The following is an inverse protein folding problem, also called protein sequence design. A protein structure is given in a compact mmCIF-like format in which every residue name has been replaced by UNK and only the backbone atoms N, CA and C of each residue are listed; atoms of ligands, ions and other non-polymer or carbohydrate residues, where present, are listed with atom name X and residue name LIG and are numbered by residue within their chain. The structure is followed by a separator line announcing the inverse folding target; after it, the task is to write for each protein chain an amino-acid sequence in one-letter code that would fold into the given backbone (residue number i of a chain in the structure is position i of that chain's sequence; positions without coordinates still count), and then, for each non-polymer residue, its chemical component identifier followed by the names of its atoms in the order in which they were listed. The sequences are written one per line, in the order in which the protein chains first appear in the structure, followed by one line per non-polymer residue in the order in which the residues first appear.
data_IF_199322340145
#
_entry.id   IF_199322340145
#
_cell.length_a   1.000
_cell.length_b   1.000
_cell.length_c   1.000
_cell.angle_alpha   90.00
_cell.angle_beta   90.00
_cell.angle_gamma   90.00
#
_symmetry.space_group_name_H-M   'P 1'
#
loop_
_entity.id
_entity.type
_entity.pdbx_description
1 polymer ?
2 non-polymer ?
3 water ?
#
# COMPACT_ATOMS: atom_id res chain seq x y z
N UNK A 2 -8.70 21.24 -16.30
CA UNK A 2 -8.31 22.33 -15.35
C UNK A 2 -9.40 23.43 -15.27
N UNK A 3 -9.62 24.02 -14.09
CA UNK A 3 -8.85 23.77 -12.87
C UNK A 3 -9.76 23.62 -11.64
N UNK A 4 -9.24 23.05 -10.56
CA UNK A 4 -10.02 22.63 -9.38
C UNK A 4 -10.10 23.68 -8.25
N UNK A 5 -11.25 23.74 -7.57
CA UNK A 5 -11.47 24.68 -6.45
C UNK A 5 -11.93 24.01 -5.14
N UNK A 6 -11.08 24.02 -4.12
CA UNK A 6 -11.41 23.37 -2.85
C UNK A 6 -11.34 24.38 -1.71
N UNK A 7 -12.37 24.39 -0.85
CA UNK A 7 -12.47 25.27 0.35
C UNK A 7 -11.78 26.65 0.23
N UNK A 8 -12.19 27.43 -0.77
CA UNK A 8 -11.66 28.78 -0.95
C UNK A 8 -10.39 28.84 -1.77
N UNK A 9 -9.51 27.86 -1.58
CA UNK A 9 -8.28 27.75 -2.36
C UNK A 9 -8.56 27.24 -3.75
N UNK A 10 -7.57 27.38 -4.63
CA UNK A 10 -7.75 27.14 -6.05
C UNK A 10 -6.47 26.52 -6.64
N UNK A 11 -6.64 25.48 -7.46
CA UNK A 11 -5.53 24.66 -7.97
C UNK A 11 -5.69 24.36 -9.46
N UNK A 12 -4.58 24.35 -10.20
CA UNK A 12 -4.60 23.96 -11.61
C UNK A 12 -4.05 22.56 -11.83
N UNK A 13 -4.67 21.81 -12.74
CA UNK A 13 -4.38 20.40 -12.95
C UNK A 13 -3.23 20.16 -13.92
N UNK A 14 -2.06 19.79 -13.39
CA UNK A 14 -0.95 19.31 -14.21
C UNK A 14 -1.32 18.01 -14.92
N UNK A 15 -1.28 16.89 -14.21
CA UNK A 15 -1.52 15.58 -14.83
C UNK A 15 -2.69 14.83 -14.17
N UNK A 16 -3.06 13.70 -14.75
CA UNK A 16 -3.96 12.76 -14.11
C UNK A 16 -3.17 11.52 -13.72
N UNK A 17 -2.94 11.37 -12.43
CA UNK A 17 -2.10 10.30 -11.85
C UNK A 17 -2.74 8.93 -11.97
N UNK A 18 -4.03 8.86 -11.64
CA UNK A 18 -4.75 7.61 -11.58
C UNK A 18 -6.24 7.84 -11.59
N UNK A 19 -7.00 6.76 -11.70
CA UNK A 19 -8.43 6.81 -11.90
C UNK A 19 -9.10 5.66 -11.18
N UNK A 20 -10.31 5.92 -10.69
CA UNK A 20 -11.12 4.93 -9.95
C UNK A 20 -11.72 3.84 -10.80
N UNK A 21 -12.94 3.42 -10.49
CA UNK A 21 -13.75 4.00 -9.43
C UNK A 21 -14.62 5.10 -10.00
N UNK A 22 -15.32 5.81 -9.12
CA UNK A 22 -16.00 7.05 -9.50
C UNK A 22 -15.01 8.20 -9.30
N UNK A 23 -13.75 7.84 -9.07
CA UNK A 23 -12.73 8.75 -8.56
C UNK A 23 -11.59 9.02 -9.55
N UNK A 24 -10.96 10.19 -9.41
CA UNK A 24 -9.79 10.54 -10.21
C UNK A 24 -8.74 11.18 -9.30
N UNK A 25 -7.48 10.78 -9.44
CA UNK A 25 -6.39 11.51 -8.76
C UNK A 25 -5.61 12.34 -9.76
N UNK A 26 -5.48 13.64 -9.47
CA UNK A 26 -4.69 14.55 -10.28
C UNK A 26 -3.50 15.03 -9.49
N UNK A 27 -2.34 15.04 -10.13
CA UNK A 27 -1.24 15.87 -9.68
C UNK A 27 -1.66 17.29 -10.00
N UNK A 28 -1.40 18.21 -9.08
CA UNK A 28 -2.09 19.49 -9.08
C UNK A 28 -1.15 20.57 -8.61
N UNK A 29 -1.22 21.74 -9.25
CA UNK A 29 -0.43 22.90 -8.82
C UNK A 29 -1.34 23.90 -8.14
N UNK A 30 -0.88 24.44 -7.02
CA UNK A 30 -1.58 25.54 -6.34
C UNK A 30 -1.02 26.89 -6.77
N UNK A 31 -1.59 27.97 -6.23
CA UNK A 31 -1.17 29.34 -6.60
C UNK A 31 0.33 29.59 -6.41
N UNK A 32 0.91 29.02 -5.36
CA UNK A 32 2.31 29.29 -5.00
C UNK A 32 3.26 28.27 -5.63
N UNK A 33 2.86 27.76 -6.80
CA UNK A 33 3.65 26.82 -7.61
C UNK A 33 3.98 25.49 -6.91
N UNK A 34 3.36 25.25 -5.74
CA UNK A 34 3.57 24.00 -4.99
C UNK A 34 2.72 22.85 -5.52
N UNK A 35 3.32 21.67 -5.49
CA UNK A 35 2.71 20.47 -6.07
C UNK A 35 1.85 19.70 -5.04
N UNK A 36 0.68 19.22 -5.46
CA UNK A 36 -0.23 18.47 -4.59
C UNK A 36 -0.94 17.35 -5.32
N UNK A 37 -1.69 16.55 -4.55
CA UNK A 37 -2.49 15.47 -5.11
C UNK A 37 -3.94 15.60 -4.67
N UNK A 38 -4.82 15.96 -5.60
CA UNK A 38 -6.24 16.10 -5.32
C UNK A 38 -6.99 14.89 -5.89
N UNK A 39 -7.59 14.10 -5.00
CA UNK A 39 -8.46 13.01 -5.38
C UNK A 39 -9.89 13.53 -5.46
N UNK A 40 -10.56 13.22 -6.57
CA UNK A 40 -11.89 13.70 -6.83
C UNK A 40 -12.82 12.51 -6.93
N UNK A 41 -13.89 12.50 -6.15
CA UNK A 41 -14.92 11.46 -6.26
C UNK A 41 -16.25 12.08 -6.62
N UNK A 42 -16.81 11.65 -7.75
CA UNK A 42 -18.18 12.03 -8.13
C UNK A 42 -19.16 11.10 -7.44
N UNK A 43 -20.09 11.68 -6.69
CA UNK A 43 -21.00 10.90 -5.86
C UNK A 43 -22.39 10.71 -6.47
N UNK A 44 -22.54 11.09 -7.74
CA UNK A 44 -23.84 10.97 -8.39
C UNK A 44 -24.20 9.51 -8.64
N UNK A 45 -23.26 8.72 -9.14
CA UNK A 45 -23.54 7.31 -9.46
C UNK A 45 -22.96 6.36 -8.40
N UNK A 46 -23.49 6.44 -7.18
CA UNK A 46 -22.99 5.62 -6.08
C UNK A 46 -24.09 5.31 -5.04
N UNK A 47 -24.21 4.03 -4.70
CA UNK A 47 -25.15 3.59 -3.67
C UNK A 47 -24.63 3.94 -2.26
N UNK A 48 -25.42 3.63 -1.24
CA UNK A 48 -25.06 3.95 0.15
C UNK A 48 -23.90 3.16 0.70
N UNK A 49 -23.68 1.98 0.13
CA UNK A 49 -22.55 1.11 0.49
C UNK A 49 -21.25 1.74 -0.02
N UNK A 50 -21.29 2.26 -1.24
CA UNK A 50 -20.16 2.93 -1.87
C UNK A 50 -19.86 4.26 -1.17
N UNK A 51 -20.90 5.08 -1.05
CA UNK A 51 -20.83 6.37 -0.38
C UNK A 51 -20.20 6.21 0.99
N UNK A 52 -20.73 5.25 1.77
CA UNK A 52 -20.30 5.13 3.16
C UNK A 52 -18.85 4.70 3.27
N UNK A 53 -18.39 3.90 2.30
CA UNK A 53 -17.00 3.53 2.26
C UNK A 53 -16.09 4.73 1.93
N UNK A 54 -16.62 5.70 1.18
CA UNK A 54 -15.88 6.93 0.93
C UNK A 54 -15.80 7.80 2.19
N UNK A 55 -16.92 7.93 2.89
CA UNK A 55 -16.96 8.71 4.13
C UNK A 55 -16.02 8.12 5.19
N UNK A 56 -16.06 6.79 5.31
CA UNK A 56 -15.18 6.01 6.18
C UNK A 56 -13.70 6.21 5.84
N UNK A 57 -13.40 6.36 4.55
CA UNK A 57 -12.02 6.60 4.11
C UNK A 57 -11.50 7.95 4.60
N UNK A 58 -12.26 9.03 4.40
CA UNK A 58 -11.80 10.35 4.81
C UNK A 58 -11.60 10.38 6.31
N UNK A 59 -12.56 9.82 7.04
CA UNK A 59 -12.52 9.73 8.50
C UNK A 59 -11.22 9.15 9.01
N UNK A 60 -10.89 7.96 8.49
CA UNK A 60 -9.69 7.23 8.90
C UNK A 60 -8.39 7.89 8.42
N UNK A 61 -8.38 8.38 7.17
CA UNK A 61 -7.21 9.13 6.70
C UNK A 61 -6.99 10.36 7.58
N UNK A 62 -8.06 11.09 7.81
CA UNK A 62 -8.08 12.22 8.72
C UNK A 62 -7.56 11.83 10.09
N UNK A 63 -8.16 10.79 10.68
CA UNK A 63 -7.81 10.37 12.04
C UNK A 63 -6.34 9.97 12.13
N UNK A 64 -5.86 9.21 11.15
CA UNK A 64 -4.50 8.65 11.23
C UNK A 64 -3.38 9.65 10.94
N UNK A 65 -3.74 10.86 10.52
CA UNK A 65 -2.75 11.92 10.26
C UNK A 65 -1.71 12.02 11.37
N UNK A 66 -2.21 12.12 12.60
CA UNK A 66 -1.39 12.42 13.77
C UNK A 66 -0.59 11.23 14.28
N UNK A 67 -1.04 10.01 13.98
CA UNK A 67 -0.47 8.80 14.59
C UNK A 67 0.76 8.22 13.89
N UNK A 68 1.03 8.69 12.67
CA UNK A 68 2.19 8.23 11.91
C UNK A 68 2.43 9.10 10.69
N UNK A 69 3.68 9.51 10.53
CA UNK A 69 4.15 10.27 9.37
C UNK A 69 4.46 9.36 8.18
N UNK A 70 3.92 8.13 8.21
CA UNK A 70 4.05 7.19 7.10
C UNK A 70 2.69 6.91 6.50
N UNK A 71 1.74 7.74 6.87
CA UNK A 71 0.44 7.78 6.23
C UNK A 71 0.43 9.08 5.42
N UNK A 72 0.10 8.96 4.15
CA UNK A 72 -0.08 10.10 3.26
C UNK A 72 -0.77 11.27 3.99
N UNK A 73 -0.17 12.46 3.92
CA UNK A 73 -0.76 13.66 4.54
C UNK A 73 -2.06 14.02 3.83
N UNK A 74 -3.03 14.51 4.61
CA UNK A 74 -4.26 15.07 4.08
C UNK A 74 -4.28 16.50 4.58
N UNK A 75 -4.36 17.46 3.68
CA UNK A 75 -4.28 18.87 4.07
C UNK A 75 -5.63 19.50 4.35
N UNK A 76 -6.61 19.13 3.54
CA UNK A 76 -7.95 19.67 3.63
C UNK A 76 -8.83 18.80 2.74
N UNK A 77 -10.14 18.97 2.83
CA UNK A 77 -11.07 18.21 2.00
C UNK A 77 -12.39 18.95 1.86
N UNK A 78 -13.22 18.48 0.93
CA UNK A 78 -14.54 19.06 0.73
C UNK A 78 -15.51 17.95 0.33
N UNK A 79 -16.59 17.82 1.08
CA UNK A 79 -17.59 16.81 0.74
C UNK A 79 -18.98 17.42 0.65
N UNK A 80 -19.68 17.14 -0.44
CA UNK A 80 -21.10 17.51 -0.59
C UNK A 80 -21.89 16.27 -0.99
N UNK A 81 -23.10 16.44 -1.48
CA UNK A 81 -23.88 15.31 -1.97
C UNK A 81 -23.55 15.01 -3.41
N UNK A 82 -22.88 15.96 -4.05
CA UNK A 82 -22.46 15.83 -5.45
C UNK A 82 -21.03 15.29 -5.57
N UNK A 83 -20.09 15.88 -4.83
CA UNK A 83 -18.68 15.53 -4.97
C UNK A 83 -17.91 15.35 -3.66
N UNK A 84 -16.70 14.80 -3.76
CA UNK A 84 -15.70 14.80 -2.70
C UNK A 84 -14.35 15.21 -3.29
N UNK A 85 -13.65 16.11 -2.61
CA UNK A 85 -12.27 16.43 -2.95
C UNK A 85 -11.39 16.16 -1.76
N UNK A 86 -10.23 15.57 -2.02
CA UNK A 86 -9.24 15.32 -0.99
C UNK A 86 -7.94 15.97 -1.40
N UNK A 87 -7.52 16.99 -0.67
CA UNK A 87 -6.23 17.61 -0.94
C UNK A 87 -5.14 16.91 -0.13
N UNK A 88 -4.24 16.21 -0.81
CA UNK A 88 -3.22 15.41 -0.14
C UNK A 88 -1.83 15.75 -0.63
N UNK A 89 -0.82 15.30 0.09
CA UNK A 89 0.55 15.46 -0.39
C UNK A 89 0.78 14.60 -1.64
N UNK A 90 1.68 15.08 -2.49
CA UNK A 90 1.96 14.42 -3.74
C UNK A 90 3.29 13.72 -3.62
N UNK A 91 3.32 12.48 -4.10
CA UNK A 91 4.54 11.68 -4.03
C UNK A 91 5.40 11.81 -5.26
N UNK A 92 6.71 11.66 -5.04
CA UNK A 92 7.68 11.51 -6.13
C UNK A 92 7.25 10.38 -7.07
N UNK A 93 7.27 9.15 -6.56
CA UNK A 93 7.04 7.96 -7.37
C UNK A 93 6.37 6.90 -6.50
N UNK A 94 5.37 6.20 -7.04
CA UNK A 94 4.75 5.09 -6.33
C UNK A 94 5.69 3.89 -6.39
N UNK A 95 5.73 3.11 -5.32
CA UNK A 95 6.75 2.06 -5.15
C UNK A 95 6.76 1.05 -6.31
N UNK A 96 5.59 0.72 -6.82
CA UNK A 96 5.47 -0.19 -7.95
C UNK A 96 6.37 0.20 -9.13
N UNK A 97 6.17 1.40 -9.65
CA UNK A 97 6.94 1.88 -10.78
C UNK A 97 8.43 2.06 -10.44
N UNK A 98 8.71 2.40 -9.19
CA UNK A 98 10.08 2.57 -8.71
C UNK A 98 10.84 1.24 -8.59
N UNK A 99 10.09 0.16 -8.32
CA UNK A 99 10.67 -1.18 -8.28
C UNK A 99 10.87 -1.74 -9.67
N UNK A 100 10.05 -1.29 -10.61
CA UNK A 100 10.22 -1.64 -12.03
C UNK A 100 11.48 -1.01 -12.64
N UNK A 101 11.76 0.24 -12.29
CA UNK A 101 12.89 1.00 -12.85
C UNK A 101 14.26 0.52 -12.37
N UNK A 102 14.43 0.40 -11.05
CA UNK A 102 15.72 -0.02 -10.48
C UNK A 102 16.01 -1.51 -10.67
N UNK A 103 17.24 -1.80 -11.08
CA UNK A 103 17.70 -3.16 -11.29
C UNK A 103 17.96 -3.83 -9.95
N UNK A 104 18.95 -3.33 -9.21
CA UNK A 104 19.23 -3.82 -7.86
C UNK A 104 18.96 -2.72 -6.83
N UNK A 105 18.44 -3.13 -5.66
CA UNK A 105 18.13 -2.21 -4.58
C UNK A 105 19.21 -2.23 -3.52
N UNK A 106 19.65 -1.04 -3.12
CA UNK A 106 20.61 -0.90 -2.03
C UNK A 106 19.99 -1.43 -0.74
N UNK A 107 20.74 -2.27 0.01
CA UNK A 107 20.25 -2.85 1.27
C UNK A 107 19.80 -1.82 2.31
N UNK A 108 20.67 -0.88 2.67
CA UNK A 108 20.33 0.17 3.63
C UNK A 108 19.06 0.94 3.22
N UNK A 109 18.75 0.92 1.93
CA UNK A 109 17.53 1.53 1.41
C UNK A 109 16.35 0.57 1.49
N UNK A 110 16.59 -0.73 1.29
CA UNK A 110 15.51 -1.72 1.37
C UNK A 110 15.04 -1.96 2.81
N UNK A 111 15.95 -1.78 3.76
CA UNK A 111 15.64 -1.94 5.18
C UNK A 111 14.84 -0.74 5.66
N UNK A 112 15.20 0.44 5.18
CA UNK A 112 14.50 1.66 5.53
C UNK A 112 13.05 1.65 5.02
N UNK A 113 12.82 1.07 3.85
CA UNK A 113 11.46 1.01 3.28
C UNK A 113 10.61 0.01 4.03
N UNK A 114 11.27 -0.98 4.61
CA UNK A 114 10.62 -2.00 5.39
C UNK A 114 10.17 -1.39 6.73
N UNK A 115 11.09 -0.76 7.45
CA UNK A 115 10.72 -0.06 8.68
C UNK A 115 9.51 0.83 8.42
N UNK A 116 9.54 1.50 7.28
CA UNK A 116 8.49 2.38 6.84
C UNK A 116 7.20 1.64 6.52
N UNK A 117 7.29 0.59 5.72
CA UNK A 117 6.11 -0.25 5.47
C UNK A 117 5.55 -0.82 6.78
N UNK A 118 6.45 -1.21 7.69
CA UNK A 118 6.06 -1.74 9.02
C UNK A 118 5.29 -0.73 9.84
N UNK A 119 5.86 0.48 10.01
CA UNK A 119 5.25 1.53 10.84
C UNK A 119 3.84 1.87 10.36
N UNK A 120 3.68 2.08 9.05
CA UNK A 120 2.38 2.41 8.45
C UNK A 120 1.34 1.36 8.79
N UNK A 121 1.54 0.15 8.27
CA UNK A 121 0.69 -1.01 8.53
C UNK A 121 0.46 -1.21 10.04
N UNK A 122 1.52 -1.03 10.83
CA UNK A 122 1.38 -1.14 12.27
C UNK A 122 0.31 -0.17 12.76
N UNK A 123 0.41 1.06 12.28
CA UNK A 123 -0.49 2.12 12.69
C UNK A 123 -1.94 1.76 12.37
N UNK A 124 -2.21 1.28 11.16
CA UNK A 124 -3.62 1.03 10.79
C UNK A 124 -4.22 -0.06 11.67
N UNK A 125 -3.44 -1.11 11.91
CA UNK A 125 -3.80 -2.23 12.79
C UNK A 125 -4.17 -1.78 14.19
N UNK A 126 -3.45 -0.79 14.72
CA UNK A 126 -3.74 -0.25 16.05
C UNK A 126 -5.08 0.48 16.12
N UNK A 127 -5.59 0.88 14.96
CA UNK A 127 -6.90 1.50 14.87
C UNK A 127 -7.91 0.54 14.24
N UNK A 128 -7.63 -0.76 14.38
CA UNK A 128 -8.52 -1.81 13.89
C UNK A 128 -8.81 -1.79 12.39
N UNK A 129 -7.79 -1.54 11.58
CA UNK A 129 -7.89 -1.69 10.13
C UNK A 129 -6.88 -2.71 9.62
N UNK A 130 -7.37 -3.73 8.91
CA UNK A 130 -6.53 -4.67 8.19
C UNK A 130 -6.72 -4.37 6.71
N UNK A 131 -5.65 -3.93 6.03
CA UNK A 131 -5.75 -3.55 4.62
C UNK A 131 -6.33 -4.68 3.77
N UNK A 132 -5.78 -5.88 3.94
CA UNK A 132 -6.24 -7.08 3.25
C UNK A 132 -5.71 -7.24 1.82
N UNK A 133 -5.23 -6.14 1.22
CA UNK A 133 -4.87 -6.13 -0.20
C UNK A 133 -3.62 -5.30 -0.52
N UNK A 134 -2.63 -5.33 0.37
CA UNK A 134 -1.39 -4.57 0.18
C UNK A 134 -0.62 -4.96 -1.08
N UNK A 135 -0.17 -3.94 -1.80
CA UNK A 135 0.61 -4.07 -3.03
C UNK A 135 1.56 -2.88 -3.04
N UNK A 136 2.67 -2.97 -3.79
CA UNK A 136 3.58 -1.81 -3.81
C UNK A 136 2.91 -0.55 -4.36
N UNK A 137 1.86 -0.74 -5.17
CA UNK A 137 1.02 0.34 -5.67
C UNK A 137 0.31 1.13 -4.55
N UNK A 138 0.17 0.50 -3.39
CA UNK A 138 -0.33 1.15 -2.20
C UNK A 138 0.71 2.01 -1.47
N UNK A 139 1.98 1.88 -1.86
CA UNK A 139 3.05 2.66 -1.21
C UNK A 139 3.64 3.73 -2.12
N UNK A 140 4.38 4.65 -1.52
CA UNK A 140 4.79 5.88 -2.17
C UNK A 140 6.05 6.43 -1.53
N UNK A 141 6.93 7.02 -2.35
CA UNK A 141 8.16 7.63 -1.85
C UNK A 141 7.99 9.15 -1.72
N UNK A 142 8.34 9.69 -0.57
CA UNK A 142 8.29 11.13 -0.31
C UNK A 142 9.38 11.51 0.69
N UNK A 143 10.20 12.49 0.32
CA UNK A 143 11.22 13.05 1.21
C UNK A 143 12.03 11.94 1.92
N UNK A 144 12.44 10.94 1.14
CA UNK A 144 13.23 9.83 1.67
C UNK A 144 12.42 8.60 1.98
N UNK A 145 11.26 8.80 2.64
CA UNK A 145 10.46 7.72 3.22
C UNK A 145 9.42 7.08 2.28
N UNK A 146 8.95 5.91 2.67
CA UNK A 146 7.79 5.30 2.06
C UNK A 146 6.55 5.70 2.88
N UNK A 147 5.38 5.70 2.24
CA UNK A 147 4.13 6.11 2.89
C UNK A 147 2.97 5.32 2.33
N UNK A 148 2.16 4.78 3.22
CA UNK A 148 0.92 4.13 2.82
C UNK A 148 -0.05 5.22 2.38
N UNK A 149 -0.78 4.93 1.31
CA UNK A 149 -1.63 5.95 0.70
C UNK A 149 -3.11 5.65 0.82
N UNK A 150 -3.46 4.37 0.78
CA UNK A 150 -4.84 3.95 1.02
C UNK A 150 -4.96 2.82 2.09
N UNK A 151 -6.20 2.47 2.44
CA UNK A 151 -6.46 1.56 3.55
C UNK A 151 -7.24 0.31 3.13
N UNK A 152 -7.43 0.12 1.83
CA UNK A 152 -8.26 -0.96 1.32
C UNK A 152 -9.72 -0.78 1.70
N UNK A 153 -10.03 0.34 2.34
CA UNK A 153 -11.40 0.65 2.77
C UNK A 153 -12.27 0.98 1.56
N UNK A 154 -11.80 1.90 0.73
CA UNK A 154 -12.50 2.31 -0.49
C UNK A 154 -11.92 1.57 -1.69
N UNK A 155 -12.63 1.63 -2.82
CA UNK A 155 -12.23 0.94 -4.04
C UNK A 155 -10.88 1.38 -4.59
N UNK A 156 -10.05 0.42 -4.97
CA UNK A 156 -8.68 0.66 -5.42
C UNK A 156 -8.65 1.36 -6.78
N UNK A 157 -7.60 2.16 -7.00
CA UNK A 157 -7.41 2.88 -8.26
C UNK A 157 -6.15 2.38 -8.98
N UNK A 158 -6.09 2.59 -10.29
CA UNK A 158 -4.90 2.19 -11.07
C UNK A 158 -4.36 3.37 -11.88
N UNK A 159 -3.06 3.32 -12.26
CA UNK A 159 -2.41 4.43 -12.98
C UNK A 159 -3.04 4.80 -14.33
N UNK A 160 -2.74 6.00 -14.81
CA UNK A 160 -3.21 6.49 -16.11
C UNK A 160 -2.05 6.83 -17.04
N UNK A 171 -3.86 -5.82 -12.46
CA UNK A 171 -4.81 -6.61 -11.69
C UNK A 171 -4.19 -7.82 -11.00
N UNK A 172 -2.96 -7.64 -10.50
CA UNK A 172 -2.14 -8.69 -9.88
C UNK A 172 -2.79 -9.49 -8.73
N UNK A 173 -2.20 -10.65 -8.43
CA UNK A 173 -2.53 -11.46 -7.24
C UNK A 173 -1.28 -12.05 -6.58
N UNK A 174 -0.10 -11.65 -7.07
CA UNK A 174 1.18 -12.06 -6.49
C UNK A 174 1.21 -11.99 -4.95
N UNK A 175 0.58 -10.94 -4.42
CA UNK A 175 0.65 -10.62 -3.00
C UNK A 175 -0.54 -11.14 -2.21
N UNK A 176 -1.53 -11.67 -2.92
CA UNK A 176 -2.70 -12.22 -2.26
C UNK A 176 -2.25 -13.30 -1.26
N UNK A 177 -2.68 -13.15 0.02
CA UNK A 177 -2.44 -14.13 1.09
C UNK A 177 -3.21 -15.43 0.87
N UNK A 178 -2.66 -16.56 1.37
CA UNK A 178 -3.29 -17.87 1.22
C UNK A 178 -4.65 -17.99 1.88
N UNK A 179 -4.83 -17.35 3.03
CA UNK A 179 -6.09 -17.44 3.78
C UNK A 179 -7.20 -16.60 3.14
N UNK A 180 -6.83 -15.62 2.32
CA UNK A 180 -7.80 -14.83 1.57
C UNK A 180 -8.61 -15.71 0.62
N UNK A 181 -7.88 -16.41 -0.27
CA UNK A 181 -8.48 -17.28 -1.28
C UNK A 181 -9.04 -18.59 -0.71
N UNK A 182 -8.53 -19.01 0.45
CA UNK A 182 -8.97 -20.24 1.13
C UNK A 182 -10.36 -20.11 1.74
N UNK A 183 -10.78 -18.87 1.99
CA UNK A 183 -12.09 -18.58 2.55
C UNK A 183 -12.97 -17.93 1.48
N UNK A 184 -14.01 -18.65 1.06
CA UNK A 184 -14.98 -18.15 0.09
C UNK A 184 -16.40 -18.61 0.46
N UNK A 197 -9.94 -11.23 7.94
CA UNK A 197 -10.25 -10.61 9.22
C UNK A 197 -9.01 -10.63 10.15
N UNK A 198 -7.85 -10.95 9.57
CA UNK A 198 -6.63 -11.14 10.36
C UNK A 198 -5.49 -10.20 9.95
N UNK A 199 -4.88 -9.53 10.94
CA UNK A 199 -3.68 -8.72 10.72
C UNK A 199 -2.59 -9.46 9.99
N UNK A 200 -2.55 -10.78 10.14
CA UNK A 200 -1.49 -11.58 9.54
C UNK A 200 -1.53 -11.51 8.01
N UNK A 201 -2.71 -11.26 7.46
CA UNK A 201 -2.90 -11.17 6.01
C UNK A 201 -2.08 -10.05 5.41
N UNK A 202 -1.86 -9.00 6.19
CA UNK A 202 -1.04 -7.90 5.74
C UNK A 202 0.40 -8.29 5.85
N UNK A 203 0.73 -9.10 6.86
CA UNK A 203 2.13 -9.49 7.05
C UNK A 203 2.66 -10.22 5.82
N UNK A 204 1.87 -11.13 5.27
CA UNK A 204 2.20 -11.86 4.05
C UNK A 204 2.54 -10.91 2.91
N UNK A 205 1.58 -10.06 2.55
CA UNK A 205 1.74 -9.12 1.44
C UNK A 205 2.96 -8.22 1.62
N UNK A 206 3.20 -7.78 2.86
CA UNK A 206 4.44 -7.06 3.17
C UNK A 206 5.65 -7.94 2.92
N UNK A 207 5.55 -9.22 3.27
CA UNK A 207 6.56 -10.22 2.91
C UNK A 207 6.85 -10.30 1.41
N UNK A 208 5.80 -10.43 0.61
CA UNK A 208 5.95 -10.55 -0.85
C UNK A 208 6.60 -9.29 -1.42
N UNK A 209 6.24 -8.15 -0.86
CA UNK A 209 6.87 -6.89 -1.27
C UNK A 209 8.36 -6.92 -0.94
N UNK A 210 8.70 -7.34 0.28
CA UNK A 210 10.10 -7.45 0.70
C UNK A 210 10.84 -8.49 -0.14
N UNK A 211 10.17 -9.61 -0.41
CA UNK A 211 10.67 -10.64 -1.32
C UNK A 211 11.07 -10.00 -2.65
N UNK A 212 10.12 -9.33 -3.29
CA UNK A 212 10.34 -8.65 -4.58
C UNK A 212 11.53 -7.71 -4.52
N UNK A 213 11.72 -7.06 -3.37
CA UNK A 213 12.83 -6.14 -3.16
C UNK A 213 14.13 -6.89 -2.86
N UNK A 214 13.99 -8.19 -2.60
CA UNK A 214 15.12 -9.00 -2.23
C UNK A 214 15.57 -9.85 -3.41
N UNK A 215 14.66 -10.67 -3.94
CA UNK A 215 14.97 -11.57 -5.05
C UNK A 215 14.48 -11.05 -6.40
N UNK A 216 14.51 -9.73 -6.56
CA UNK A 216 14.10 -9.07 -7.80
C UNK A 216 12.86 -9.64 -8.49
N UNK A 217 11.98 -10.27 -7.70
CA UNK A 217 10.73 -10.86 -8.21
C UNK A 217 9.78 -11.21 -7.06
N UNK A 218 8.47 -11.26 -7.33
CA UNK A 218 7.53 -11.81 -6.35
C UNK A 218 7.70 -13.33 -6.32
N UNK A 219 7.27 -13.98 -5.21
CA UNK A 219 7.61 -15.39 -5.02
C UNK A 219 6.97 -16.32 -6.04
N UNK A 220 5.91 -15.87 -6.67
CA UNK A 220 5.17 -16.68 -7.64
C UNK A 220 5.15 -16.09 -9.04
N UNK A 221 6.05 -15.14 -9.30
CA UNK A 221 6.17 -14.48 -10.62
C UNK A 221 6.39 -15.46 -11.78
N UNK A 222 7.05 -16.59 -11.50
CA UNK A 222 7.25 -17.67 -12.45
C UNK A 222 5.96 -18.10 -13.16
N UNK A 223 4.89 -18.30 -12.37
CA UNK A 223 3.57 -18.68 -12.89
C UNK A 223 2.84 -17.44 -13.42
N UNK A 224 2.02 -17.63 -14.46
CA UNK A 224 1.18 -16.55 -15.00
C UNK A 224 -0.29 -16.97 -15.08
N UNK A 225 -0.57 -18.25 -15.32
CA UNK A 225 -1.93 -18.79 -15.28
C UNK A 225 -2.56 -18.70 -13.89
N UNK A 226 -3.52 -17.80 -13.74
CA UNK A 226 -4.18 -17.52 -12.46
C UNK A 226 -4.73 -18.73 -11.72
N UNK A 227 -5.64 -19.47 -12.36
CA UNK A 227 -6.25 -20.68 -11.78
C UNK A 227 -5.24 -21.64 -11.15
N UNK A 228 -4.01 -21.58 -11.64
CA UNK A 228 -2.90 -22.39 -11.12
C UNK A 228 -1.96 -21.60 -10.21
N UNK A 229 -1.99 -20.27 -10.32
CA UNK A 229 -1.21 -19.38 -9.47
C UNK A 229 -1.86 -19.24 -8.11
N UNK A 230 -3.11 -18.79 -8.12
CA UNK A 230 -3.98 -18.84 -6.96
C UNK A 230 -4.00 -20.22 -6.29
N UNK A 231 -3.77 -21.27 -7.08
CA UNK A 231 -3.68 -22.65 -6.57
C UNK A 231 -2.31 -22.95 -5.94
N UNK A 232 -1.27 -22.30 -6.44
CA UNK A 232 0.09 -22.50 -5.95
C UNK A 232 0.42 -21.69 -4.70
N UNK A 233 -0.24 -20.54 -4.54
CA UNK A 233 -0.16 -19.72 -3.34
C UNK A 233 -0.54 -20.56 -2.10
N UNK A 234 -1.58 -21.38 -2.25
CA UNK A 234 -2.15 -22.14 -1.15
C UNK A 234 -1.54 -23.53 -1.01
N UNK A 235 -0.77 -23.95 -2.01
CA UNK A 235 -0.24 -25.31 -2.07
C UNK A 235 1.02 -25.52 -1.20
N UNK A 236 0.89 -26.30 -0.11
CA UNK A 236 2.02 -26.56 0.79
C UNK A 236 3.16 -27.30 0.07
N UNK A 237 2.79 -28.24 -0.81
CA UNK A 237 3.75 -29.01 -1.59
C UNK A 237 4.58 -28.12 -2.49
N UNK A 238 4.06 -26.92 -2.77
CA UNK A 238 4.75 -25.95 -3.61
C UNK A 238 5.70 -25.10 -2.78
N UNK A 239 6.94 -25.56 -2.68
CA UNK A 239 7.97 -24.92 -1.84
C UNK A 239 8.52 -23.66 -2.51
N UNK A 240 8.68 -22.59 -1.74
CA UNK A 240 9.21 -21.32 -2.26
C UNK A 240 10.74 -21.27 -2.05
N UNK A 241 11.44 -20.69 -3.03
CA UNK A 241 12.90 -20.52 -2.95
C UNK A 241 13.33 -19.33 -2.11
N UNK A 242 14.36 -19.53 -1.29
CA UNK A 242 14.99 -18.44 -0.57
C UNK A 242 16.51 -18.48 -0.76
N UNK A 243 17.01 -18.14 -1.98
CA UNK A 243 18.45 -18.17 -2.26
C UNK A 243 19.26 -17.58 -1.11
N UNK A 244 20.14 -18.38 -0.52
CA UNK A 244 21.00 -17.92 0.57
C UNK A 244 21.66 -16.59 0.20
N UNK A 245 21.44 -15.59 1.04
CA UNK A 245 21.84 -14.22 0.77
C UNK A 245 22.70 -13.73 1.92
N UNK A 246 23.52 -12.67 1.67
CA UNK A 246 24.38 -12.10 2.71
C UNK A 246 23.63 -11.84 4.03
N UNK A 247 22.71 -10.87 4.04
CA UNK A 247 21.93 -10.52 5.24
C UNK A 247 21.09 -11.70 5.70
N UNK A 248 21.48 -12.29 6.84
CA UNK A 248 20.84 -13.50 7.35
C UNK A 248 19.53 -13.21 8.08
N UNK A 249 19.51 -12.10 8.82
CA UNK A 249 18.30 -11.57 9.46
C UNK A 249 17.17 -11.50 8.44
N UNK A 250 17.47 -10.84 7.32
CA UNK A 250 16.56 -10.67 6.19
C UNK A 250 15.97 -11.98 5.67
N UNK A 251 16.81 -13.00 5.51
CA UNK A 251 16.36 -14.31 5.05
C UNK A 251 15.34 -14.90 6.02
N UNK A 252 15.51 -14.60 7.31
CA UNK A 252 14.59 -15.09 8.33
C UNK A 252 13.23 -14.41 8.24
N UNK A 253 13.25 -13.08 8.05
CA UNK A 253 12.02 -12.28 7.99
C UNK A 253 11.14 -12.82 6.87
N UNK A 254 11.72 -12.95 5.68
CA UNK A 254 11.01 -13.45 4.52
C UNK A 254 10.37 -14.82 4.78
N UNK A 255 11.09 -15.68 5.50
CA UNK A 255 10.61 -17.02 5.78
C UNK A 255 9.44 -16.93 6.74
N UNK A 256 9.69 -16.30 7.90
CA UNK A 256 8.64 -16.08 8.91
C UNK A 256 7.42 -15.35 8.35
N UNK A 257 7.67 -14.36 7.49
CA UNK A 257 6.60 -13.63 6.79
C UNK A 257 5.78 -14.46 5.84
N UNK A 258 6.43 -15.34 5.09
CA UNK A 258 5.71 -16.12 4.06
C UNK A 258 5.38 -17.55 4.49
N UNK A 259 5.04 -17.74 5.76
CA UNK A 259 4.45 -18.97 6.23
C UNK A 259 3.01 -18.99 5.72
N UNK A 260 2.52 -20.17 5.32
CA UNK A 260 1.16 -20.29 4.81
C UNK A 260 0.10 -20.35 5.91
N UNK A 261 0.54 -20.67 7.13
CA UNK A 261 -0.37 -20.78 8.28
C UNK A 261 -0.40 -19.50 9.12
N UNK A 262 -1.49 -18.72 8.99
CA UNK A 262 -1.74 -17.44 9.70
C UNK A 262 -1.25 -17.42 11.16
N UNK A 263 -1.54 -18.49 11.91
CA UNK A 263 -1.22 -18.58 13.34
C UNK A 263 0.26 -18.82 13.61
N UNK A 264 0.97 -19.36 12.62
CA UNK A 264 2.42 -19.55 12.73
C UNK A 264 3.19 -18.44 12.00
N UNK A 265 2.47 -17.64 11.21
CA UNK A 265 3.09 -16.51 10.54
C UNK A 265 3.40 -15.40 11.55
N UNK A 266 4.54 -14.75 11.37
CA UNK A 266 5.01 -13.69 12.26
C UNK A 266 4.02 -12.50 12.33
N UNK A 267 3.99 -11.80 13.47
CA UNK A 267 3.09 -10.68 13.67
C UNK A 267 3.86 -9.42 13.42
N UNK A 268 3.15 -8.31 13.29
CA UNK A 268 3.81 -7.01 13.16
C UNK A 268 4.64 -6.70 14.41
N UNK A 269 4.07 -6.85 15.62
CA UNK A 269 4.94 -6.56 16.78
C UNK A 269 6.23 -7.41 16.81
N UNK A 270 6.11 -8.71 16.54
CA UNK A 270 7.27 -9.57 16.38
C UNK A 270 8.20 -9.00 15.31
N UNK A 271 7.62 -8.69 14.15
CA UNK A 271 8.36 -8.19 13.00
C UNK A 271 9.07 -6.87 13.30
N UNK A 272 8.57 -6.11 14.29
CA UNK A 272 9.17 -4.83 14.64
C UNK A 272 10.21 -4.99 15.76
N UNK A 273 10.47 -6.25 16.13
CA UNK A 273 11.36 -6.55 17.25
C UNK A 273 12.46 -7.44 16.74
N UNK A 274 12.38 -7.72 15.44
CA UNK A 274 13.26 -8.63 14.74
C UNK A 274 14.64 -8.01 14.57
N UNK A 275 15.71 -8.84 14.63
CA UNK A 275 17.07 -8.39 14.39
C UNK A 275 17.28 -7.64 13.06
N UNK A 276 16.54 -8.02 12.01
CA UNK A 276 16.64 -7.30 10.72
C UNK A 276 16.42 -5.81 10.87
N UNK A 277 15.39 -5.44 11.64
CA UNK A 277 15.00 -4.04 11.87
C UNK A 277 15.68 -3.40 13.09
N UNK A 278 16.36 -4.21 13.90
CA UNK A 278 16.81 -3.72 15.20
C UNK A 278 18.32 -3.71 15.45
N UNK A 279 19.03 -4.69 14.90
CA UNK A 279 20.46 -4.86 15.13
C UNK A 279 21.26 -3.97 14.18
N UNK A 280 22.19 -3.20 14.76
CA UNK A 280 23.06 -2.26 14.03
C UNK A 280 22.25 -1.16 13.34
X LIG B 1 -6.60 7.87 -2.85
X LIG B 1 -5.59 8.02 -2.20
X LIG B 1 -5.58 7.66 -0.79
X LIG B 1 -6.84 7.16 -0.25
X LIG B 1 -7.71 8.26 0.28
X LIG B 1 -7.02 7.33 1.25
X LIG B 1 -4.30 8.55 -2.86
X LIG B 1 -3.43 9.33 -2.09
X LIG B 1 -2.24 9.83 -2.67
X LIG B 1 -1.98 9.50 -4.00
X LIG B 1 -2.83 8.71 -4.77
X LIG B 1 -4.01 8.22 -4.18
X LIG B 1 -0.69 10.01 -4.67
X LIG B 1 0.00 11.14 -4.35
X LIG B 1 1.07 11.20 -5.18
X LIG B 1 1.02 10.08 -6.00
X LIG B 1 -0.07 9.34 -5.68
X LIG B 1 -0.41 8.14 -6.30
X LIG B 1 0.39 7.68 -7.32
X LIG B 1 0.15 6.45 -8.02
X LIG B 1 -1.11 5.77 -8.30
X LIG B 1 -2.35 6.47 -7.79
X LIG B 1 -3.53 5.72 -8.39
X LIG B 1 -3.52 4.21 -8.08
X LIG B 1 -2.17 3.50 -8.24
X LIG B 1 -1.01 4.35 -7.73
X LIG B 1 1.56 8.43 -7.71
X LIG B 1 1.87 9.62 -7.06
X LIG B 1 3.06 10.41 -7.44
X LIG B 1 3.81 9.98 -8.65
X LIG B 1 3.44 10.79 -9.92
X LIG B 1 4.32 11.99 -9.95
X LIG B 1 4.60 12.59 -11.32
X LIG B 1 4.83 11.55 -12.33
X LIG B 1 3.77 10.52 -12.40
X LIG B 1 3.56 9.84 -11.05
#
# INVERSE_FOLDING_TARGET
MECISVKGRIYSILKQIGSGGSSKVFQVLNEKKQIYAIKYVNLEEADNQTLDSYRNEIAYLNKLQQHSDKIIRLYDYEITDQYIYMVMECGNIDLNSWLKKKKSIDPWERKSYWKNMLEAVHTIHQHGIVHSDLKPANFLIVDGMLKLIDFGIANQMQPDTTSVVKDSQVGTVNYMPPEAIKDMSSSRENGKSKSKISPKSDVWSLGCILYYMTYGKTPFQQIINQISKLHAIIDPNHEIEFPDIPEKDLQDVLKCCLKRDPKQRISIPELLAHPYVQIQTHPVNQMAKGTTEEMKYVLGQLVGLNLVPRGSAAGHHHHHH
O43 O01 C02 N03 C04 C05 C06 C07 C08 C09 C10 C11 C12 C13 C14 N15 C16 N17 N18 C19 N20 C21 C22 C23 C24 C25 C26 C27 C28 N29 C30 C31 C32 C33 O34 C35 C36
#
